data_IF_517802989282
#
_entry.id   IF_517802989282
#
_cell.length_a   1.000
_cell.length_b   1.000
_cell.length_c   1.000
_cell.angle_alpha   90.00
_cell.angle_beta   90.00
_cell.angle_gamma   90.00
#
_symmetry.space_group_name_H-M   'P 1'
#
loop_
_entity.id
_entity.type
_entity.pdbx_description
1 polymer ?
#
# COMPACT_ATOMS: atom_id res chain seq x y z
N UNK A 1 -5.22 -5.34 -11.76
CA UNK A 1 -5.15 -5.87 -10.43
C UNK A 1 -4.77 -5.22 -9.32
N UNK A 2 -5.31 -5.23 -8.37
CA UNK A 2 -4.92 -4.08 -7.17
C UNK A 2 -3.64 -4.31 -6.57
N UNK A 3 -2.52 -3.13 -6.02
CA UNK A 3 -1.61 -3.52 -5.94
C UNK A 3 -1.50 -2.90 -4.24
N UNK A 4 -1.04 -3.78 -3.84
CA UNK A 4 -1.01 -3.30 -2.18
C UNK A 4 0.06 -3.63 -1.70
N UNK A 5 1.39 -1.73 -1.36
CA UNK A 5 2.55 -2.01 -0.96
C UNK A 5 1.74 -1.94 0.41
N UNK A 6 3.39 -3.19 1.30
CA UNK A 6 2.86 -2.88 2.68
C UNK A 6 4.03 -3.78 3.51
N UNK A 7 4.34 -4.03 4.57
CA UNK A 7 5.05 -5.18 5.45
C UNK A 7 4.41 -6.01 6.14
N UNK A 8 5.23 -6.73 6.91
CA UNK A 8 4.85 -8.05 7.64
C UNK A 8 4.76 -7.50 8.70
N UNK A 9 5.24 -6.32 9.79
CA UNK A 9 5.84 -6.05 10.69
C UNK A 9 4.34 -4.92 10.94
N UNK A 10 4.03 -4.45 10.10
CA UNK A 10 2.58 -3.64 9.91
C UNK A 10 1.16 -4.13 10.26
N UNK A 11 0.79 -4.15 11.58
CA UNK A 11 -0.47 -4.76 11.93
C UNK A 11 -1.28 -4.04 11.01
N UNK A 12 -1.72 -2.66 10.30
CA UNK A 12 -2.61 -3.00 9.51
C UNK A 12 -2.77 -3.70 7.82
N UNK A 13 -1.33 -3.53 7.65
CA UNK A 13 -0.82 -4.30 6.63
C UNK A 13 -1.22 -5.98 6.53
N UNK A 14 -0.98 -6.47 7.86
CA UNK A 14 -1.11 -7.65 8.01
C UNK A 14 -2.79 -7.89 8.08
N UNK A 15 -3.85 -7.22 8.51
CA UNK A 15 -4.97 -7.07 8.77
C UNK A 15 -5.43 -7.07 7.49
N UNK A 16 -5.04 -6.24 6.58
CA UNK A 16 -5.68 -6.55 4.95
C UNK A 16 -5.24 -7.07 4.22
N UNK A 17 -3.85 -7.99 4.29
CA UNK A 17 -3.41 -9.75 3.59
C UNK A 17 -4.20 -10.52 4.02
N UNK A 18 -4.67 -10.55 5.36
CA UNK A 18 -5.62 -11.16 5.42
C UNK A 18 -7.03 -10.99 4.71
N UNK A 19 -7.32 -9.86 4.74
CA UNK A 19 -8.92 -9.82 3.83
C UNK A 19 -8.66 -10.12 2.35
N UNK A 20 -7.51 -9.89 2.38
CA UNK A 20 -7.15 -10.05 0.41
C UNK A 20 -7.19 -11.57 0.48
N UNK A 21 -6.33 -12.29 1.19
CA UNK A 21 -5.87 -13.99 0.95
C UNK A 21 -6.79 -14.65 -0.41
N UNK A 22 -6.50 -15.44 -0.89
CA UNK A 22 -6.38 -15.80 -1.68
C UNK A 22 -7.39 -15.37 -3.28
N UNK A 23 -7.78 -14.44 -2.92
CA UNK A 23 -8.28 -13.32 -3.88
C UNK A 23 -7.55 -12.72 -5.22
N UNK A 24 -7.62 -13.27 -6.38
CA UNK A 24 -6.77 -12.42 -7.35
C UNK A 24 -6.79 -11.66 -7.85
N UNK A 25 -7.63 -10.67 -7.79
CA UNK A 25 -7.96 -9.10 -7.93
C UNK A 25 -6.86 -8.46 -7.09
N UNK A 26 -6.23 -8.97 -5.80
CA UNK A 26 -5.51 -8.05 -5.23
C UNK A 26 -3.80 -8.84 -5.49
N UNK A 27 -2.77 -8.25 -5.20
CA UNK A 27 -1.33 -8.40 -5.54
C UNK A 27 -0.85 -7.77 -4.28
N UNK A 28 -0.36 -8.59 -2.83
CA UNK A 28 0.32 -7.70 -1.98
C UNK A 28 1.75 -7.83 -2.44
N UNK A 29 2.13 -6.87 -1.69
CA UNK A 29 3.91 -6.32 -2.30
C UNK A 29 4.16 -6.07 -0.73
N UNK A 30 5.24 -6.96 -0.35
CA UNK A 30 6.33 -6.49 0.56
C UNK A 30 7.45 -5.98 0.45
N UNK A 31 7.32 -4.39 0.91
CA UNK A 31 8.30 -3.72 0.98
C UNK A 31 9.86 -3.81 1.42
N UNK A 32 9.68 -5.03 2.28
CA UNK A 32 10.56 -4.97 3.25
C UNK A 32 11.72 -6.54 2.14
N UNK A 33 10.83 -7.35 0.90
CA UNK A 33 11.43 -8.27 0.65
C UNK A 33 12.70 -7.67 0.01
N UNK A 34 12.70 -7.00 -0.75
CA UNK A 34 14.06 -6.25 -1.93
C UNK A 34 14.05 -4.60 -1.77
N UNK A 35 14.75 -4.35 -2.16
CA UNK A 35 14.94 -2.72 -1.95
C UNK A 35 14.30 -1.93 -3.01
N UNK A 36 14.02 -3.20 -4.17
CA UNK A 36 13.24 -2.21 -5.44
C UNK A 36 12.10 -1.81 -5.44
N UNK A 37 11.65 -2.63 -3.87
CA UNK A 37 10.28 -2.50 -3.76
C UNK A 37 9.62 -1.16 -3.07
N UNK A 38 10.97 -1.37 -1.86
CA UNK A 38 10.81 0.01 -1.13
C UNK A 38 11.10 0.90 -2.01
N UNK A 39 11.82 1.26 -3.03
CA UNK A 39 12.10 2.22 -4.06
C UNK A 39 10.33 2.55 -5.06
N UNK A 40 9.61 1.47 -5.25
CA UNK A 40 8.65 1.67 -5.83
C UNK A 40 7.68 2.51 -5.32
N UNK A 41 7.93 1.83 -3.52
CA UNK A 41 6.67 2.64 -2.44
C UNK A 41 7.41 3.77 -2.44
N UNK A 42 8.37 3.83 -2.35
CA UNK A 42 8.91 5.18 -1.99
C UNK A 42 8.86 6.78 -3.47
N UNK A 43 9.20 6.27 -4.29
CA UNK A 43 8.52 6.78 -5.31
C UNK A 43 7.13 7.34 -5.45
N UNK A 44 6.16 6.77 -5.09
CA UNK A 44 4.65 6.87 -4.76
C UNK A 44 4.15 7.99 -3.56
N UNK A 45 5.08 7.25 -2.66
CA UNK A 45 5.02 8.20 -1.60
C UNK A 45 5.67 10.05 -2.22
N UNK A 46 6.61 9.90 -2.87
CA UNK A 46 7.15 11.07 -2.86
C UNK A 46 6.84 12.42 -3.89
N UNK A 47 5.84 11.34 -4.47
CA UNK A 47 5.18 12.10 -6.06
C UNK A 47 3.61 12.19 -5.87
N UNK A 48 3.27 11.51 -4.98
CA UNK A 48 1.76 12.05 -5.05
C UNK A 48 1.20 12.23 -3.84
N UNK A 49 0.40 13.36 -3.50
CA UNK A 49 -0.21 14.41 -2.87
C UNK A 49 -1.27 13.64 -1.18
N UNK A 50 -1.51 12.25 -1.71
CA UNK A 50 -2.69 11.47 -0.87
C UNK A 50 -1.41 11.03 0.24
N UNK A 51 -0.22 11.14 -0.15
CA UNK A 51 0.77 11.13 1.13
C UNK A 51 0.78 12.43 2.22
N UNK A 52 0.50 13.25 1.78
CA UNK A 52 0.67 14.37 2.75
C UNK A 52 0.23 14.67 3.98
N UNK A 53 -0.55 13.79 4.32
CA UNK A 53 -1.15 13.82 5.24
C UNK A 53 -0.16 12.92 6.53
N UNK A 54 0.12 11.36 5.89
CA UNK A 54 1.00 10.62 6.28
C UNK A 54 2.81 11.59 6.88
N UNK A 55 2.91 12.06 5.57
CA UNK A 55 4.28 12.76 6.33
C UNK A 55 4.11 13.51 6.93
N UNK A 56 2.90 14.33 7.45
CA UNK A 56 2.62 15.43 8.50
C UNK A 56 3.03 15.09 9.85
N UNK A 57 2.29 13.40 9.84
CA UNK A 57 2.13 13.18 11.16
C UNK A 57 2.87 12.07 11.81
N UNK A 58 4.38 11.37 10.69
CA UNK A 58 5.29 11.30 10.44
C UNK A 58 4.88 9.83 10.24
N UNK A 59 3.97 9.29 9.60
CA UNK A 59 3.47 7.70 9.24
C UNK A 59 4.43 7.39 8.10
N UNK A 60 4.15 6.34 8.08
CA UNK A 60 4.77 5.53 6.32
C UNK A 60 4.12 5.66 5.39
N UNK A 61 2.43 5.59 5.60
CA UNK A 61 1.47 5.11 4.48
C UNK A 61 1.33 4.10 3.90
N UNK A 62 1.35 3.13 4.79
CA UNK A 62 1.15 1.72 4.70
C UNK A 62 0.07 1.12 5.21
N UNK A 63 -0.84 0.25 4.82
CA UNK A 63 -0.96 -0.51 3.40
C UNK A 63 -1.55 1.04 2.43
N UNK A 64 -0.64 0.99 1.23
CA UNK A 64 -0.82 2.01 0.48
C UNK A 64 -1.37 1.08 -0.76
N UNK A 65 -2.76 1.62 -1.76
CA UNK A 65 -3.16 0.71 -2.73
C UNK A 65 -3.49 1.15 -4.05
N UNK A 66 -2.46 0.50 -4.62
CA UNK A 66 -2.49 1.23 -6.51
C UNK A 66 -3.89 0.73 -7.41
N UNK A 67 -5.01 1.23 -7.58
CA UNK A 67 -5.86 1.04 -7.94
C UNK A 67 -5.69 0.13 -9.62
N UNK A 68 -6.79 -0.33 -10.37
CA UNK A 68 -6.48 -0.91 -11.80
C UNK A 68 -6.37 0.88 -12.43
N UNK A 69 -6.84 1.47 -12.55
CA UNK A 69 -6.49 3.01 -13.11
C UNK A 69 -5.76 3.70 -13.25
N UNK A 70 -5.04 3.03 -11.55
CA UNK A 70 -3.80 3.85 -11.17
C UNK A 70 -3.63 4.75 -10.22
N UNK A 71 -4.83 5.49 -9.88
CA UNK A 71 -5.58 5.85 -8.34
C UNK A 71 -4.48 5.39 -7.11
N UNK A 72 -4.02 6.37 -6.43
CA UNK A 72 -3.48 5.43 -5.17
C UNK A 72 -4.33 6.07 -4.48
N UNK A 73 -4.49 5.13 -3.28
CA UNK A 73 -5.22 5.62 -1.90
C UNK A 73 -4.75 4.89 -0.72
N UNK A 74 -4.86 5.23 0.39
CA UNK A 74 -4.70 5.11 1.90
C UNK A 74 -5.87 4.36 2.18
N UNK A 75 -6.72 4.57 1.16
CA UNK A 75 -8.15 3.89 2.19
C UNK A 75 -8.73 2.39 1.95
N UNK A 76 -8.40 1.62 2.25
CA UNK A 76 -9.08 0.23 2.57
C UNK A 76 -10.18 0.14 1.47
N UNK A 77 -11.31 0.98 1.78
CA UNK A 77 -12.66 1.31 1.48
C UNK A 77 -12.87 0.99 0.17
N UNK A 78 -11.85 2.17 -0.36
CA UNK A 78 -11.61 2.97 -1.64
C UNK A 78 -10.76 1.68 -2.61
N UNK A 79 -10.18 0.49 -1.76
CA UNK A 79 -9.92 -0.65 -2.63
C UNK A 79 -10.79 -1.78 -2.74
N UNK A 80 -12.08 -1.36 -2.32
CA UNK A 80 -13.07 -2.29 -2.27
C UNK A 80 -12.64 -3.49 -0.83
N UNK A 81 -12.55 -2.78 0.20
CA UNK A 81 -12.03 -3.69 1.67
C UNK A 81 -13.25 -3.05 2.60
#
# INVERSE_FOLDING_TARGET
MIKIYGMKTCPDCVAVDRQVAGDSRYQVIDIGEHVSLLKQFLHLRDTNPVFDEAKRCGAAGIPCFVLEDGTVTLRPEEAGL
#
